data_IF_066687011950
#
_entry.id   IF_066687011950
#
_cell.length_a   1.000
_cell.length_b   1.000
_cell.length_c   1.000
_cell.angle_alpha   90.00
_cell.angle_beta   90.00
_cell.angle_gamma   90.00
#
_symmetry.space_group_name_H-M   'P 1'
#
loop_
_entity.id
_entity.type
_entity.pdbx_description
1 polymer ?
#
# COMPACT_ATOMS: atom_id res chain seq x y z
N UNK A 1 28.77 2.02 -22.10
CA UNK A 1 29.15 2.37 -20.54
C UNK A 1 27.76 3.08 -19.55
N UNK A 2 27.30 3.92 -19.83
CA UNK A 2 25.97 4.25 -19.23
C UNK A 2 24.65 3.10 -18.97
N UNK A 3 24.67 2.75 -20.01
CA UNK A 3 23.57 1.42 -19.69
C UNK A 3 24.34 0.29 -18.33
N UNK A 4 25.65 0.03 -18.35
CA UNK A 4 25.63 -0.53 -17.53
C UNK A 4 25.95 -0.51 -16.38
N UNK A 5 26.05 1.15 -15.92
CA UNK A 5 26.39 1.71 -14.70
C UNK A 5 24.33 1.96 -13.92
N UNK A 6 23.62 2.40 -15.13
CA UNK A 6 22.20 2.11 -14.83
C UNK A 6 21.60 0.75 -14.12
N UNK A 7 22.35 -0.46 -14.57
CA UNK A 7 21.74 -1.81 -14.92
C UNK A 7 22.11 -2.06 -13.39
N UNK A 8 23.32 -1.72 -12.81
CA UNK A 8 23.94 -2.09 -11.72
C UNK A 8 23.44 -0.90 -10.54
N UNK A 9 23.05 0.16 -10.51
CA UNK A 9 22.46 0.89 -9.60
C UNK A 9 21.42 0.80 -9.07
N UNK A 10 20.22 0.14 -10.49
CA UNK A 10 19.01 -0.27 -9.49
C UNK A 10 18.52 -1.47 -8.67
N UNK A 11 19.09 -2.33 -8.55
CA UNK A 11 19.49 -3.31 -7.69
C UNK A 11 19.82 -3.11 -5.81
N UNK A 12 20.39 -1.63 -6.04
CA UNK A 12 21.18 -1.37 -5.00
C UNK A 12 20.01 -0.58 -4.27
N UNK A 13 19.21 0.81 -5.22
CA UNK A 13 18.39 1.19 -4.94
C UNK A 13 17.17 0.83 -4.63
N UNK A 14 17.16 -0.31 -4.94
CA UNK A 14 15.60 -1.55 -4.22
C UNK A 14 16.25 -1.98 -3.08
N UNK A 15 17.60 -2.23 -2.80
CA UNK A 15 17.56 -2.93 -1.36
C UNK A 15 17.64 -1.76 -0.28
N UNK A 16 18.11 -0.57 -0.48
CA UNK A 16 18.23 0.30 0.26
C UNK A 16 16.62 1.22 0.84
N UNK A 17 15.31 1.09 -0.42
CA UNK A 17 14.47 1.40 0.18
C UNK A 17 13.10 0.36 0.47
N UNK A 18 14.24 -0.80 0.59
CA UNK A 18 13.45 -1.80 1.29
C UNK A 18 13.13 -1.87 2.88
N UNK A 19 14.26 -1.19 3.28
CA UNK A 19 14.09 -0.81 5.02
C UNK A 19 13.32 -0.10 5.56
N UNK A 20 12.89 1.27 4.69
CA UNK A 20 12.00 2.64 4.90
C UNK A 20 10.55 1.78 4.54
N UNK A 21 10.44 0.96 3.22
CA UNK A 21 9.05 0.61 2.91
C UNK A 21 8.61 -0.56 4.20
N UNK A 22 9.35 -1.04 4.74
CA UNK A 22 8.96 -2.14 5.95
C UNK A 22 7.81 -1.33 6.82
N UNK A 23 9.31 -0.28 7.63
CA UNK A 23 7.93 0.57 8.73
C UNK A 23 6.75 1.03 8.85
N UNK A 24 7.19 1.63 7.55
CA UNK A 24 6.32 2.63 6.79
C UNK A 24 5.05 1.94 6.41
N UNK A 25 5.03 0.53 5.67
CA UNK A 25 4.10 -0.50 5.70
C UNK A 25 3.09 -1.07 6.73
N UNK A 26 4.38 -1.62 7.69
CA UNK A 26 3.59 -1.57 9.36
C UNK A 26 2.46 -0.54 9.42
N UNK A 27 3.27 0.73 10.13
CA UNK A 27 2.50 1.34 10.43
C UNK A 27 0.79 2.00 9.86
N UNK A 28 0.94 1.99 8.38
CA UNK A 28 -0.18 2.07 7.66
C UNK A 28 -0.95 0.99 7.88
N UNK A 29 -0.82 -0.26 7.68
CA UNK A 29 -1.58 -1.52 7.80
C UNK A 29 -2.27 -1.23 9.45
N UNK A 30 -1.63 -0.92 10.16
CA UNK A 30 -1.94 -0.70 11.42
C UNK A 30 -3.07 0.48 11.69
N UNK A 31 -3.26 1.47 10.76
CA UNK A 31 -3.73 2.61 10.92
C UNK A 31 -5.02 2.32 9.97
N UNK A 32 -4.92 1.35 8.91
CA UNK A 32 -5.96 1.02 8.30
C UNK A 32 -7.08 0.31 8.71
N UNK A 33 -6.30 -0.65 10.00
CA UNK A 33 -6.90 -1.85 10.68
C UNK A 33 -7.39 -1.10 11.62
N UNK A 34 -7.24 -0.24 11.86
CA UNK A 34 -7.72 0.57 13.43
C UNK A 34 -8.90 1.69 12.55
N UNK A 35 -8.90 2.51 12.15
CA UNK A 35 -9.98 2.60 10.94
C UNK A 35 -11.18 1.84 10.72
N UNK A 36 -10.90 0.85 10.16
CA UNK A 36 -11.60 -0.35 9.93
C UNK A 36 -12.53 -0.87 11.13
N UNK A 37 -11.69 -1.03 12.20
CA UNK A 37 -12.18 -1.45 12.86
C UNK A 37 -13.41 -0.14 14.15
N UNK A 38 -12.93 1.04 14.05
CA UNK A 38 -13.53 2.42 14.90
C UNK A 38 -14.63 2.76 13.98
N UNK A 39 -14.47 2.78 12.46
CA UNK A 39 -15.22 3.16 11.50
C UNK A 39 -16.55 2.21 10.22
N UNK A 40 -15.88 1.00 10.61
CA UNK A 40 -16.45 -0.35 10.15
C UNK A 40 -15.67 -0.56 8.82
N UNK A 41 -16.01 -1.41 7.79
CA UNK A 41 -15.54 -1.90 6.70
C UNK A 41 -15.64 -1.15 5.84
N UNK A 42 -16.40 0.24 5.39
CA UNK A 42 -16.31 0.92 4.06
C UNK A 42 -15.32 1.75 4.51
N UNK A 43 -15.19 2.34 5.46
CA UNK A 43 -13.91 3.76 6.07
C UNK A 43 -12.89 2.94 5.85
N UNK A 44 -12.61 2.15 6.09
CA UNK A 44 -11.20 0.82 6.20
C UNK A 44 -10.62 1.06 4.37
N UNK A 45 -11.65 0.95 3.47
CA UNK A 45 -11.18 0.61 2.11
C UNK A 45 -11.59 1.84 1.69
N UNK A 46 -11.65 3.06 2.25
CA UNK A 46 -11.60 4.82 1.36
C UNK A 46 -10.35 4.58 1.95
N UNK A 47 -9.63 4.66 3.22
CA UNK A 47 -8.74 5.09 3.84
C UNK A 47 -7.32 4.23 2.67
N UNK A 48 -7.56 2.69 2.73
CA UNK A 48 -6.54 1.84 2.05
C UNK A 48 -6.80 2.51 0.90
N UNK A 49 -7.42 3.19 0.13
CA UNK A 49 -7.82 3.21 -1.56
C UNK A 49 -7.17 4.74 -1.67
N UNK A 50 -7.28 5.65 -1.06
CA UNK A 50 -6.65 7.05 -1.01
C UNK A 50 -5.84 6.96 -2.05
N UNK A 51 -4.72 6.91 -1.16
CA UNK A 51 -3.66 6.91 -0.75
C UNK A 51 -2.89 6.11 -2.55
N UNK A 52 -3.09 4.77 -2.55
CA UNK A 52 -2.71 4.11 -3.50
C UNK A 52 -2.99 4.49 -4.53
N UNK A 53 -4.71 5.26 -4.95
CA UNK A 53 -4.83 6.14 -6.50
C UNK A 53 -3.56 7.27 -6.12
N UNK A 54 -3.54 7.72 -5.41
CA UNK A 54 -2.16 9.08 -5.45
C UNK A 54 -0.86 8.27 -5.95
N UNK A 55 -0.50 7.55 -5.44
CA UNK A 55 0.80 7.17 -5.50
C UNK A 55 0.81 6.06 -6.76
N UNK A 56 -0.39 5.20 -7.32
CA UNK A 56 -0.34 5.25 -8.78
C UNK A 56 -0.41 6.08 -9.62
N UNK A 57 -0.62 7.06 -9.41
CA UNK A 57 -0.46 8.56 -10.61
C UNK A 57 0.41 9.04 -10.37
N UNK A 58 1.26 9.17 -9.33
CA UNK A 58 2.66 9.76 -8.95
C UNK A 58 3.89 8.50 -9.73
N UNK A 59 3.48 7.47 -9.91
CA UNK A 59 4.44 6.77 -10.31
C UNK A 59 4.24 6.92 -11.74
N UNK A 60 3.07 7.12 -11.88
CA UNK A 60 2.70 6.83 -13.48
C UNK A 60 3.40 8.36 -14.14
N UNK A 61 3.45 9.23 -13.54
CA UNK A 61 3.64 10.80 -13.86
C UNK A 61 5.42 11.11 -13.52
N UNK A 62 5.80 10.25 -12.61
CA UNK A 62 7.52 11.11 -12.39
C UNK A 62 8.44 9.62 -12.30
N UNK A 63 7.69 8.58 -11.87
CA UNK A 63 8.69 7.09 -12.16
C UNK A 63 9.47 7.13 -10.88
N UNK A 64 9.54 7.89 -9.97
CA UNK A 64 10.11 8.26 -8.83
C UNK A 64 10.21 7.18 -8.14
N UNK A 65 11.38 7.06 -7.03
CA UNK A 65 11.86 5.94 -5.86
C UNK A 65 10.27 6.07 -5.30
N UNK A 66 10.67 7.46 -4.50
CA UNK A 66 9.58 7.77 -3.45
C UNK A 66 7.89 7.33 -4.19
N UNK A 67 7.41 7.85 -5.21
CA UNK A 67 6.19 6.89 -5.47
C UNK A 67 5.91 6.05 -5.60
N UNK A 68 7.01 4.90 -6.03
CA UNK A 68 6.86 3.33 -5.52
C UNK A 68 7.13 2.69 -4.66
N UNK A 69 7.88 3.43 -3.47
CA UNK A 69 7.88 3.42 -2.24
C UNK A 69 6.48 3.31 -1.45
N UNK A 70 5.48 4.57 -2.04
CA UNK A 70 4.82 5.07 -1.43
C UNK A 70 3.53 3.84 -2.10
N UNK A 71 3.64 3.86 -2.91
CA UNK A 71 2.67 2.90 -3.74
C UNK A 71 2.86 1.21 -2.95
N UNK A 72 4.12 1.04 -2.72
CA UNK A 72 4.36 -0.52 -2.12
C UNK A 72 3.64 -0.52 -0.75
N UNK A 73 3.94 0.28 -0.29
CA UNK A 73 2.97 0.80 1.43
C UNK A 73 1.88 0.83 1.03
N UNK A 74 1.03 1.54 0.61
CA UNK A 74 -0.32 1.61 0.17
C UNK A 74 -0.56 0.10 -0.14
N UNK A 75 -0.25 -0.60 -0.61
CA UNK A 75 -0.72 -1.84 -1.49
C UNK A 75 -0.99 -3.10 0.49
N UNK A 76 0.15 -2.46 0.97
CA UNK A 76 0.34 -3.12 2.24
C UNK A 76 -1.06 -2.87 3.09
N UNK A 77 -1.28 -1.75 3.03
CA UNK A 77 -2.44 -1.39 3.63
C UNK A 77 -3.81 -1.73 3.58
N UNK A 78 -3.99 -2.12 1.93
CA UNK A 78 -5.57 -2.86 1.24
C UNK A 78 -4.98 -3.80 1.59
N UNK A 79 -4.02 -4.69 1.81
CA UNK A 79 -4.11 -6.29 2.37
C UNK A 79 -4.57 -5.93 4.33
N UNK A 80 -4.81 -5.18 4.70
CA UNK A 80 -5.13 -4.99 5.94
C UNK A 80 -6.79 -4.53 5.90
N UNK A 81 -6.92 -3.87 5.49
CA UNK A 81 -8.26 -3.50 4.64
C UNK A 81 -9.25 -4.96 3.88
N UNK A 82 -8.67 -5.79 3.81
CA UNK A 82 -9.04 -6.57 3.21
C UNK A 82 -9.85 -7.69 4.15
N UNK A 83 -10.81 -8.07 4.32
CA UNK A 83 -11.19 -9.31 5.22
C UNK A 83 -11.99 -10.86 4.09
N UNK A 84 -11.47 -11.87 3.84
CA UNK A 84 -12.51 -12.41 3.06
C UNK A 84 -13.72 -12.85 3.57
N UNK A 85 -14.03 -12.62 4.98
CA UNK A 85 -15.11 -12.77 5.62
C UNK A 85 -15.94 -11.41 5.08
N UNK A 86 -15.53 -10.30 4.65
CA UNK A 86 -16.10 -9.00 3.96
C UNK A 86 -17.08 -9.72 2.81
N UNK A 87 -16.50 -10.60 1.76
CA UNK A 87 -17.40 -10.84 0.93
C UNK A 87 -18.85 -11.80 1.34
N UNK A 88 -18.34 -12.33 2.75
CA UNK A 88 -19.99 -13.23 3.28
C UNK A 88 -20.62 -12.24 3.57
N UNK A 89 -19.97 -11.50 4.25
CA UNK A 89 -21.08 -10.54 5.13
C UNK A 89 -21.97 -9.71 4.33
N UNK A 90 -21.16 -9.28 3.06
CA UNK A 90 -21.58 -8.53 1.88
C UNK A 90 -22.69 -9.54 1.59
N UNK A 91 -23.29 -10.48 1.29
CA UNK A 91 -24.33 -11.55 0.64
C UNK A 91 -24.65 -12.66 1.84
N UNK A 92 -24.35 -12.33 2.93
CA UNK A 92 -25.23 -12.73 4.35
C UNK A 92 -25.91 -11.65 5.28
N UNK A 93 -25.34 -10.36 4.88
CA UNK A 93 -25.87 -9.44 5.52
C UNK A 93 -24.91 -9.82 7.24
N UNK A 94 -24.38 -10.87 7.96
CA UNK A 94 -24.49 -10.91 9.27
C UNK A 94 -22.56 -10.12 9.68
N UNK A 95 -22.73 -9.28 10.15
CA UNK A 95 -21.64 -8.72 11.09
C UNK A 95 -21.12 -9.10 12.55
N UNK A 96 -20.01 -9.32 11.89
CA UNK A 96 -19.30 -10.05 13.52
C UNK A 96 -18.93 -8.80 14.38
#
# INVERSE_FOLDING_TARGET
>A
MYLALRRWARPRQTAIALPLVLPAATVWTALVSSCRAEAGIPAGYVVAVGPLAYFVLADARSHRLVARVGLLTSIAGIGAAFSPFDIVTLFTGVTQ
#
